data_IF_922672928438
#
_entry.id   IF_922672928438
#
_cell.length_a   1.000
_cell.length_b   1.000
_cell.length_c   1.000
_cell.angle_alpha   90.00
_cell.angle_beta   90.00
_cell.angle_gamma   90.00
#
_symmetry.space_group_name_H-M   'P 1'
#
loop_
_entity.id
_entity.type
_entity.pdbx_description
1 polymer ?
#
# COMPACT_ATOMS: atom_id res chain seq x y z
N UNK A 1 -10.47 -4.05 -6.35
CA UNK A 1 -9.62 -5.10 -6.29
C UNK A 1 -10.21 -6.54 -6.95
N UNK A 2 -10.14 -7.83 -6.29
CA UNK A 2 -11.17 -8.99 -6.63
C UNK A 2 -12.02 -8.70 -7.96
N UNK A 3 -12.99 -7.79 -7.19
CA UNK A 3 -13.83 -7.45 -8.33
C UNK A 3 -13.38 -6.67 -9.58
N UNK A 4 -12.24 -6.19 -9.63
CA UNK A 4 -11.92 -5.50 -10.94
C UNK A 4 -10.96 -6.32 -11.51
N UNK A 5 -10.28 -8.15 -11.48
CA UNK A 5 -9.45 -8.58 -11.86
C UNK A 5 -8.10 -8.33 -11.33
N UNK A 6 -8.04 -7.79 -10.33
CA UNK A 6 -6.55 -7.39 -9.96
C UNK A 6 -5.70 -8.07 -8.89
N UNK A 7 -7.01 -9.16 -7.85
CA UNK A 7 -6.64 -10.10 -7.10
C UNK A 7 -7.44 -10.91 -7.85
N UNK A 8 -6.86 -12.67 -7.10
CA UNK A 8 -7.75 -13.80 -7.61
C UNK A 8 -8.78 -13.98 -7.13
N UNK A 9 -9.74 -14.39 -7.68
CA UNK A 9 -11.42 -14.02 -6.99
C UNK A 9 -11.40 -15.04 -5.86
N UNK A 10 -10.93 -16.38 -5.49
CA UNK A 10 -10.64 -16.89 -4.24
C UNK A 10 -10.72 -15.74 -2.93
N UNK A 11 -9.89 -14.50 -2.66
CA UNK A 11 -10.38 -13.87 -2.13
C UNK A 11 -11.59 -12.84 -1.72
N UNK A 12 -12.34 -12.89 -2.58
CA UNK A 12 -13.45 -12.59 -2.59
C UNK A 12 -14.60 -13.30 -2.22
N UNK A 13 -14.41 -14.42 -1.64
CA UNK A 13 -15.54 -15.74 -1.11
C UNK A 13 -15.58 -15.24 0.14
N UNK A 14 -16.79 -15.01 -0.02
CA UNK A 14 -17.85 -14.83 1.22
C UNK A 14 -18.95 -15.57 1.80
N UNK A 15 -18.28 -15.94 3.24
CA UNK A 15 -19.53 -16.88 4.37
C UNK A 15 -20.52 -16.55 3.89
N UNK A 16 -21.42 -17.62 3.81
CA UNK A 16 -23.12 -17.60 3.45
C UNK A 16 -23.47 -17.24 4.89
N UNK A 17 -22.87 -17.55 5.99
CA UNK A 17 -23.82 -17.29 7.52
C UNK A 17 -23.49 -15.74 8.03
N UNK A 18 -22.59 -15.33 7.37
CA UNK A 18 -21.99 -13.88 8.23
C UNK A 18 -21.64 -12.85 6.89
N UNK A 19 -21.66 -13.50 5.68
CA UNK A 19 -21.24 -12.68 4.72
C UNK A 19 -19.51 -11.70 4.62
N UNK A 20 -18.71 -12.46 5.12
CA UNK A 20 -16.99 -12.15 5.86
C UNK A 20 -16.47 -12.48 4.76
N UNK A 21 -15.62 -12.17 4.30
CA UNK A 21 -14.45 -12.51 3.14
C UNK A 21 -13.42 -13.78 3.93
N UNK A 22 -14.00 -14.64 4.31
CA UNK A 22 -13.42 -15.67 5.43
C UNK A 22 -12.23 -16.23 4.78
N UNK A 23 -12.26 -16.40 3.14
CA UNK A 23 -10.68 -16.89 3.23
C UNK A 23 -9.48 -15.68 3.26
N UNK A 24 -10.09 -14.69 2.79
CA UNK A 24 -8.84 -13.54 3.11
C UNK A 24 -8.87 -13.38 4.20
N UNK A 25 -9.24 -13.87 5.45
CA UNK A 25 -9.20 -13.81 6.55
C UNK A 25 -7.99 -14.76 7.18
N UNK A 26 -8.65 -15.90 6.54
CA UNK A 26 -7.67 -17.49 7.58
C UNK A 26 -6.43 -16.80 6.53
N UNK A 27 -6.10 -16.67 5.16
CA UNK A 27 -4.86 -16.46 4.76
C UNK A 27 -4.39 -15.21 5.23
N UNK A 28 -4.57 -14.30 5.67
CA UNK A 28 -3.96 -13.00 6.90
C UNK A 28 -3.90 -13.48 7.68
N UNK A 29 -4.43 -14.32 8.61
CA UNK A 29 -3.98 -14.99 10.00
C UNK A 29 -3.07 -15.86 9.52
N UNK A 30 -2.88 -16.96 8.95
CA UNK A 30 -1.91 -17.57 9.02
C UNK A 30 -0.13 -17.02 8.32
N UNK A 31 -0.59 -15.83 7.95
CA UNK A 31 0.57 -15.21 7.25
C UNK A 31 0.95 -14.49 8.61
N UNK A 32 0.15 -13.82 9.13
CA UNK A 32 0.65 -12.93 10.50
C UNK A 32 0.90 -14.00 11.63
N UNK A 33 0.40 -15.19 11.72
CA UNK A 33 0.59 -15.82 12.75
C UNK A 33 2.18 -16.23 12.20
N UNK A 34 2.63 -16.94 11.25
CA UNK A 34 3.80 -17.27 10.45
C UNK A 34 5.01 -16.63 10.92
N UNK A 35 4.59 -14.89 10.55
CA UNK A 35 5.56 -13.68 10.58
C UNK A 35 5.61 -13.45 12.28
N UNK A 36 4.59 -13.71 12.63
CA UNK A 36 5.20 -13.23 14.59
C UNK A 36 5.59 -14.73 15.26
N UNK A 37 5.64 -16.18 14.59
CA UNK A 37 6.78 -16.96 15.25
C UNK A 37 8.10 -16.22 14.75
N UNK A 38 8.03 -16.12 13.21
CA UNK A 38 9.56 -15.75 12.99
C UNK A 38 10.36 -14.43 13.75
N UNK A 39 9.19 -13.45 14.32
CA UNK A 39 10.11 -12.75 14.80
C UNK A 39 10.19 -12.68 16.22
N UNK A 40 9.64 -14.20 17.07
CA UNK A 40 9.97 -14.27 18.20
C UNK A 40 10.95 -15.21 18.09
N UNK A 41 11.69 -15.52 17.37
CA UNK A 41 12.78 -16.34 17.19
C UNK A 41 14.01 -15.34 16.57
N UNK A 42 13.80 -14.50 16.08
CA UNK A 42 14.65 -14.00 15.80
C UNK A 42 14.90 -13.02 16.27
N UNK A 43 14.27 -12.17 16.94
CA UNK A 43 14.30 -10.35 17.61
C UNK A 43 14.02 -9.53 16.82
N UNK A 44 13.67 -9.73 15.66
CA UNK A 44 13.96 -8.75 14.84
C UNK A 44 12.59 -7.65 14.71
N UNK A 45 12.01 -7.17 15.65
CA UNK A 45 10.83 -6.57 16.17
C UNK A 45 10.79 -5.54 15.44
N UNK A 46 12.18 -4.38 15.85
CA UNK A 46 12.16 -3.07 15.42
C UNK A 46 12.30 -3.23 13.65
N UNK A 47 12.56 -4.03 13.13
CA UNK A 47 12.77 -3.60 11.58
C UNK A 47 11.65 -4.34 10.88
N UNK A 48 10.61 -4.74 11.57
CA UNK A 48 9.11 -5.03 11.19
C UNK A 48 8.81 -3.85 10.97
N UNK A 49 8.45 -2.93 12.27
CA UNK A 49 7.76 -1.70 12.57
C UNK A 49 8.47 -0.87 11.64
N UNK A 50 10.16 -0.54 11.20
CA UNK A 50 10.71 0.47 10.50
C UNK A 50 10.21 -0.10 8.98
N UNK A 51 9.75 -1.63 8.26
CA UNK A 51 9.51 -1.68 7.36
C UNK A 51 8.41 -1.08 6.75
N UNK A 52 7.52 -1.24 8.17
CA UNK A 52 5.78 -1.15 8.34
C UNK A 52 5.69 0.61 7.91
N UNK A 53 6.63 1.12 8.81
CA UNK A 53 6.67 2.57 8.28
C UNK A 53 6.89 3.12 7.28
N UNK A 54 8.08 2.51 6.63
CA UNK A 54 8.69 2.87 5.76
C UNK A 54 7.67 2.79 4.46
N UNK A 55 6.40 1.49 4.56
CA UNK A 55 5.66 0.74 2.86
C UNK A 55 4.61 1.86 3.46
N UNK A 56 4.01 2.66 4.53
CA UNK A 56 3.13 3.55 5.18
C UNK A 56 3.30 4.73 4.72
N UNK A 57 4.74 5.42 4.69
CA UNK A 57 5.34 6.27 4.19
C UNK A 57 5.10 6.48 2.48
N UNK A 58 5.77 5.16 1.64
CA UNK A 58 5.30 5.22 0.62
C UNK A 58 3.90 5.52 0.40
N UNK A 59 3.16 4.56 0.75
CA UNK A 59 1.67 4.61 0.35
C UNK A 59 1.31 6.36 0.96
N UNK A 60 1.23 7.29 1.42
CA UNK A 60 0.68 7.99 1.99
C UNK A 60 1.43 9.05 1.05
N UNK A 61 2.46 9.32 0.55
CA UNK A 61 2.69 10.10 -0.44
C UNK A 61 2.45 9.87 -1.68
N UNK A 62 2.13 8.68 -2.12
CA UNK A 62 1.13 8.40 -3.25
C UNK A 62 0.17 8.83 -3.81
N UNK A 63 -0.51 8.64 -2.24
CA UNK A 63 -2.17 9.23 -2.12
C UNK A 63 -2.10 10.89 -1.88
N UNK A 64 -0.88 11.39 -1.63
CA UNK A 64 -1.36 13.22 -1.24
C UNK A 64 -0.57 13.37 -2.52
N UNK A 65 -0.01 12.65 -3.54
CA UNK A 65 0.41 12.93 -4.73
C UNK A 65 -1.07 12.50 -5.41
N UNK A 66 -1.45 11.67 -5.83
CA UNK A 66 -2.58 11.23 -7.15
C UNK A 66 -3.38 12.52 -5.97
N UNK A 67 -3.88 12.58 -4.85
CA UNK A 67 -4.46 13.84 -4.67
C UNK A 67 -4.62 15.61 -5.26
N UNK A 68 -3.28 15.16 -5.16
CA UNK A 68 -3.43 16.77 -5.47
C UNK A 68 -3.08 16.79 -7.07
N UNK A 69 -2.45 15.94 -7.92
CA UNK A 69 -2.67 15.34 -8.79
C UNK A 69 -4.39 15.77 -9.53
N UNK A 70 -5.01 14.70 -9.01
CA UNK A 70 -6.81 15.10 -9.46
C UNK A 70 -6.63 16.31 -9.08
N UNK A 71 -6.64 17.35 -8.93
CA UNK A 71 -7.08 18.50 -8.04
C UNK A 71 -6.48 19.33 -9.32
N UNK A 72 -5.51 19.36 -9.90
CA UNK A 72 -4.57 19.81 -10.88
C UNK A 72 -5.41 19.42 -12.39
N UNK A 73 -5.35 18.52 -12.19
CA UNK A 73 -6.15 17.59 -13.73
C UNK A 73 -7.75 17.87 -13.95
N UNK A 74 -8.06 17.30 -12.83
CA UNK A 74 -9.88 17.45 -13.11
C UNK A 74 -10.59 18.98 -12.21
N UNK A 75 -9.87 20.21 -12.22
CA UNK A 75 -10.42 21.46 -11.57
C UNK A 75 -11.82 21.10 -11.69
N UNK A 76 -12.67 20.36 -12.68
CA UNK A 76 -14.20 20.15 -12.88
C UNK A 76 -15.12 19.52 -12.26
N UNK A 77 -14.50 18.88 -11.52
CA UNK A 77 -14.91 17.64 -11.02
C UNK A 77 -16.03 18.07 -9.93
N UNK A 78 -17.23 17.69 -9.47
CA UNK A 78 -17.89 18.10 -8.33
C UNK A 78 -17.45 17.42 -7.08
N UNK A 79 -17.13 18.40 -6.23
CA UNK A 79 -16.42 17.70 -4.95
C UNK A 79 -17.57 18.07 -3.82
N UNK A 80 -18.10 17.05 -3.27
CA UNK A 80 -19.52 17.30 -1.86
C UNK A 80 -18.54 17.60 -1.03
N UNK A 81 -16.85 17.10 -0.82
CA UNK A 81 -16.21 17.64 0.24
C UNK A 81 -15.04 18.08 -0.04
N UNK A 82 -14.82 19.38 0.54
CA UNK A 82 -13.47 20.09 0.60
C UNK A 82 -12.63 20.19 1.77
N UNK A 83 -11.48 19.59 2.12
CA UNK A 83 -10.55 19.39 2.94
C UNK A 83 -10.08 21.07 3.11
N UNK A 84 -10.09 22.05 4.37
CA UNK A 84 -10.06 23.00 4.84
C UNK A 84 -8.20 22.99 4.83
N UNK A 85 -7.51 24.26 4.07
CA UNK A 85 -6.37 24.61 3.90
C UNK A 85 -5.94 23.97 2.00
N UNK A 86 -6.55 23.55 1.46
CA UNK A 86 -7.07 23.54 0.34
C UNK A 86 -5.53 22.99 -0.52
N UNK A 87 -4.95 23.17 -1.67
CA UNK A 87 -3.93 22.50 -2.00
C UNK A 87 -2.67 22.53 -1.42
N UNK A 88 -2.30 23.32 -0.92
CA UNK A 88 -0.96 24.09 0.43
C UNK A 88 -0.81 22.61 0.87
N UNK A 89 -2.32 22.25 1.59
CA UNK A 89 -2.19 20.92 2.73
C UNK A 89 -1.90 19.63 1.86
N UNK A 90 -2.40 19.51 1.05
CA UNK A 90 -1.81 18.66 0.42
C UNK A 90 -0.59 18.29 -0.03
N UNK A 91 -0.02 19.05 -0.68
CA UNK A 91 1.37 19.38 -1.03
C UNK A 91 2.31 19.32 -0.14
N UNK A 92 1.88 19.96 1.37
CA UNK A 92 2.62 20.06 2.10
C UNK A 92 2.73 18.30 2.86
N UNK A 93 1.37 17.83 2.83
CA UNK A 93 1.45 16.50 3.12
C UNK A 93 2.30 15.37 2.44
N UNK A 94 2.38 15.45 1.49
CA UNK A 94 3.08 14.77 0.30
C UNK A 94 4.24 15.27 0.69
N UNK A 95 5.09 16.30 1.00
CA UNK A 95 6.35 16.46 1.53
C UNK A 95 6.57 15.79 2.30
N UNK A 96 5.84 15.95 3.64
CA UNK A 96 6.04 15.44 4.75
C UNK A 96 6.18 13.81 5.19
N UNK A 97 5.50 13.44 3.93
CA UNK A 97 5.69 11.64 4.17
C UNK A 97 6.71 11.23 3.49
N UNK A 98 7.06 12.00 2.20
CA UNK A 98 8.22 11.89 0.80
C UNK A 98 9.80 12.60 2.11
N UNK A 99 9.95 13.23 3.17
CA UNK A 99 10.61 13.74 3.99
C UNK A 99 11.08 12.16 5.42
N UNK A 100 9.85 11.94 5.58
CA UNK A 100 9.96 10.85 6.87
C UNK A 100 10.21 9.56 6.04
N UNK A 101 9.91 9.29 4.68
CA UNK A 101 10.47 8.20 3.90
C UNK A 101 11.97 8.21 3.60
N UNK A 102 12.58 9.41 2.97
CA UNK A 102 13.99 9.68 3.00
C UNK A 102 14.57 9.85 4.20
N UNK A 103 14.28 9.98 5.66
CA UNK A 103 14.83 9.76 7.24
C UNK A 103 14.76 8.59 7.52
N UNK A 104 13.17 7.75 7.20
CA UNK A 104 14.09 6.52 7.01
C UNK A 104 14.98 5.68 6.46
N UNK A 105 15.53 5.46 5.00
CA UNK A 105 15.87 5.35 4.12
C UNK A 105 17.48 5.53 4.62
N UNK A 106 17.81 6.77 5.38
CA UNK A 106 19.13 7.19 5.93
C UNK A 106 19.73 6.92 7.16
N UNK A 107 18.33 6.33 8.06
CA UNK A 107 18.61 6.19 8.94
C UNK A 107 18.57 4.33 9.18
N UNK A 108 18.19 3.99 9.13
CA UNK A 108 17.43 2.38 8.60
C UNK A 108 18.75 1.26 8.03
N UNK A 109 18.76 0.26 9.05
CA UNK A 109 19.64 -0.88 8.19
C UNK A 109 19.18 -1.05 6.59
N UNK A 110 20.59 -1.47 6.00
CA UNK A 110 20.42 -1.75 4.93
C UNK A 110 18.91 -2.80 4.45
N UNK A 111 18.66 -3.64 5.40
CA UNK A 111 18.04 -4.60 5.22
C UNK A 111 16.25 -4.19 4.90
N UNK A 112 16.00 -2.70 6.01
CA UNK A 112 14.55 -2.05 5.25
C UNK A 112 14.32 -1.61 3.67
N UNK A 113 15.61 -1.07 3.52
CA UNK A 113 15.36 -0.38 1.98
C UNK A 113 15.66 -1.82 0.99
N UNK A 114 16.62 -2.42 1.52
CA UNK A 114 16.65 -3.37 0.39
C UNK A 114 14.95 -4.41 0.26
N UNK A 115 14.14 -4.74 1.66
CA UNK A 115 13.31 -5.20 1.23
C UNK A 115 11.72 -4.19 0.67
N UNK A 116 12.21 -3.21 1.37
CA UNK A 116 11.21 -1.64 0.69
C UNK A 116 11.15 -1.85 -0.67
N UNK A 117 12.54 -2.15 -1.50
CA UNK A 117 13.24 -1.73 -2.74
C UNK A 117 12.11 -2.87 -3.90
N UNK A 118 12.64 -4.35 -2.90
CA UNK A 118 12.29 -5.61 -3.29
C UNK A 118 10.67 -5.51 -3.64
N UNK A 119 9.93 -5.04 -2.51
CA UNK A 119 8.69 -5.31 -2.63
C UNK A 119 7.91 -4.49 -3.51
N UNK A 120 8.25 -3.49 -3.74
CA UNK A 120 7.97 -2.44 -4.62
C UNK A 120 7.93 -2.81 -6.13
N UNK A 121 9.43 -3.09 -6.53
CA UNK A 121 10.14 -4.06 -7.42
C UNK A 121 8.61 -4.87 -7.53
N UNK A 122 8.05 -5.87 -7.08
CA UNK A 122 7.34 -7.00 -7.00
C UNK A 122 5.94 -6.30 -7.41
N UNK A 123 5.46 -5.16 -6.62
CA UNK A 123 4.30 -4.57 -6.71
C UNK A 123 4.32 -3.96 -8.44
N UNK A 124 4.92 -3.40 -8.72
CA UNK A 124 5.55 -2.91 -10.27
C UNK A 124 5.51 -3.92 -11.29
N UNK A 125 6.18 -4.62 -10.85
CA UNK A 125 5.79 -6.18 -11.67
C UNK A 125 4.91 -6.49 -12.09
N UNK A 126 4.22 -6.91 -10.29
CA UNK A 126 2.99 -7.65 -10.71
C UNK A 126 1.38 -6.45 -11.43
N UNK A 127 1.61 -5.42 -11.41
CA UNK A 127 0.83 -4.27 -12.25
C UNK A 127 1.20 -4.59 -13.25
N UNK A 128 2.34 -4.64 -13.81
CA UNK A 128 2.82 -4.65 -15.37
C UNK A 128 1.87 -5.71 -16.07
N UNK A 129 2.20 -7.05 -15.03
CA UNK A 129 1.95 -8.41 -15.39
C UNK A 129 0.05 -8.29 -15.92
N UNK A 130 -0.41 -7.71 -14.33
CA UNK A 130 -2.04 -7.17 -14.74
C UNK A 130 -2.38 -6.77 -15.66
N UNK A 131 -2.07 -4.97 -15.88
CA UNK A 131 -2.03 -4.47 -17.10
C UNK A 131 -1.77 -5.27 -18.55
N UNK A 132 -0.74 -5.79 -18.73
CA UNK A 132 -0.67 -6.79 -20.26
C UNK A 132 -1.56 -7.50 -19.92
N UNK A 133 -1.98 -8.13 -19.07
CA UNK A 133 -2.99 -9.66 -19.61
C UNK A 133 -4.62 -8.67 -19.64
N UNK A 134 -4.80 -7.54 -18.98
CA UNK A 134 -6.19 -7.14 -19.13
C UNK A 134 -6.10 -6.82 -20.80
N UNK A 135 -5.07 -5.70 -21.27
CA UNK A 135 -5.10 -5.66 -22.62
C UNK A 135 -4.78 -6.38 -23.61
N UNK A 136 -4.49 -7.52 -23.58
CA UNK A 136 -4.09 -9.05 -24.35
C UNK A 136 -5.70 -9.40 -24.62
N UNK A 137 -6.61 -9.41 -23.50
CA UNK A 137 -7.80 -9.86 -23.70
C UNK A 137 -8.95 -8.94 -24.18
N UNK A 138 -8.58 -7.55 -24.29
CA UNK A 138 -9.65 -6.42 -24.96
C UNK A 138 -9.33 -6.34 -26.47
#
# INVERSE_FOLDING_TARGET
MAREGSLPRVSSRLSLRYSTPYAALIFLYVVVLGVSVWLQLTNYFSLVLLLGSAVDAVIYSFVAMSFTGCRLKHPEWRRPFRVWGGLPLSIGIAGLFILILAALLASSAWQVSALLFSSLALAFGYAGYVTRRKNNRA
#
